data_IF_923732928907
#
_entry.id   IF_923732928907
#
_cell.length_a   1.000
_cell.length_b   1.000
_cell.length_c   1.000
_cell.angle_alpha   90.00
_cell.angle_beta   90.00
_cell.angle_gamma   90.00
#
_symmetry.space_group_name_H-M   'P 1'
#
loop_
_entity.id
_entity.type
_entity.pdbx_description
1 polymer ?
#
# COMPACT_ATOMS: atom_id res chain seq x y z
N UNK A 1 3.35 -13.71 3.32
CA UNK A 1 4.09 -12.23 2.56
C UNK A 1 3.48 -12.86 0.87
N UNK A 2 2.11 -12.21 0.62
CA UNK A 2 1.39 -12.65 -0.67
C UNK A 2 1.00 -11.00 -1.39
N UNK A 3 1.25 -11.06 -2.77
CA UNK A 3 1.03 -9.89 -3.35
C UNK A 3 0.11 -10.29 -4.17
N UNK A 4 -1.39 -9.55 -4.65
CA UNK A 4 -2.62 -9.18 -5.61
C UNK A 4 -2.61 -8.53 -6.65
N UNK A 5 -3.17 -8.18 -7.76
CA UNK A 5 -3.32 -7.36 -8.51
C UNK A 5 -4.59 -7.62 -9.05
N UNK A 6 -5.29 -6.59 -8.62
CA UNK A 6 -6.85 -6.88 -9.18
C UNK A 6 -7.30 -5.84 -10.55
N UNK A 7 -7.06 -6.41 -11.23
CA UNK A 7 -7.84 -5.42 -12.83
C UNK A 7 -9.35 -5.04 -12.68
N UNK A 8 -9.72 -5.34 -12.18
CA UNK A 8 -11.07 -4.58 -12.32
C UNK A 8 -11.18 -3.51 -11.53
N UNK A 9 -10.07 -3.35 -10.46
CA UNK A 9 -10.17 -2.39 -9.16
C UNK A 9 -8.81 -1.10 -9.68
N UNK A 10 -7.79 -1.75 -10.68
CA UNK A 10 -6.52 -1.35 -10.90
C UNK A 10 -5.58 -1.33 -9.70
N UNK A 11 -5.54 -2.13 -8.64
CA UNK A 11 -4.93 -2.12 -7.36
C UNK A 11 -4.05 -3.67 -6.77
N UNK A 12 -2.99 -2.80 -6.98
CA UNK A 12 -1.97 -3.87 -6.40
C UNK A 12 -1.87 -3.77 -4.83
N UNK A 13 -2.35 -4.64 -3.88
CA UNK A 13 -2.13 -5.02 -2.53
C UNK A 13 -1.38 -5.94 -2.23
N UNK A 14 0.01 -5.78 -1.25
CA UNK A 14 0.75 -7.05 -0.86
C UNK A 14 0.30 -6.81 0.61
N UNK A 15 0.03 -8.34 1.11
CA UNK A 15 -0.08 -8.50 2.69
C UNK A 15 1.42 -8.80 3.70
N UNK A 16 1.43 -8.29 4.49
CA UNK A 16 2.61 -9.08 4.81
C UNK A 16 1.90 -10.11 5.90
N UNK A 17 1.19 -9.77 6.59
CA UNK A 17 0.44 -10.80 7.93
C UNK A 17 -0.75 -11.28 6.98
N UNK A 18 -1.28 -12.37 7.69
CA UNK A 18 -2.15 -12.61 7.58
C UNK A 18 -3.55 -12.31 8.64
N UNK A 19 -3.22 -11.15 9.36
CA UNK A 19 -4.29 -10.99 10.61
C UNK A 19 -4.51 -9.66 9.84
N UNK A 20 -5.94 -10.11 10.66
CA UNK A 20 -7.53 -8.81 10.10
C UNK A 20 -7.02 -7.79 9.78
N UNK A 21 -7.46 -7.56 8.83
CA UNK A 21 -7.50 -5.71 8.52
C UNK A 21 -8.48 -4.75 9.43
N UNK A 22 -8.06 -4.53 10.34
CA UNK A 22 -9.66 -3.58 10.71
C UNK A 22 -9.19 -2.21 10.64
N UNK A 23 -8.45 -1.40 10.08
CA UNK A 23 -8.02 0.48 9.65
C UNK A 23 -7.35 0.09 8.68
N UNK A 24 -7.53 1.16 7.63
CA UNK A 24 -7.33 1.11 6.39
C UNK A 24 -6.95 3.00 6.04
N UNK A 25 -5.35 2.95 5.92
CA UNK A 25 -5.43 4.96 5.84
C UNK A 25 -4.83 5.43 4.70
N UNK A 26 -5.34 5.84 3.58
CA UNK A 26 -4.77 6.82 2.30
C UNK A 26 -3.63 7.41 3.05
N UNK A 27 -2.09 7.15 3.10
CA UNK A 27 -0.81 7.73 3.70
C UNK A 27 -0.45 9.11 2.40
N UNK A 28 -0.80 8.91 1.38
CA UNK A 28 -0.49 9.59 0.47
C UNK A 28 -1.45 9.36 -1.21
N UNK A 29 -1.55 9.85 -1.82
CA UNK A 29 -2.35 9.79 -2.90
C UNK A 29 -1.87 8.68 -3.61
N UNK A 30 -2.81 7.48 -3.63
CA UNK A 30 -2.43 6.03 -4.37
C UNK A 30 -1.66 5.21 -3.91
N UNK A 31 -1.59 5.41 -2.34
CA UNK A 31 -1.18 4.65 -1.22
C UNK A 31 -1.59 4.49 0.05
N UNK A 32 -2.33 3.55 0.20
CA UNK A 32 -2.89 3.26 1.29
C UNK A 32 -2.50 2.06 2.24
N UNK A 33 -2.14 2.37 3.36
CA UNK A 33 -1.79 1.38 4.39
C UNK A 33 -2.96 0.49 5.15
N UNK A 34 -2.69 -0.74 5.59
CA UNK A 34 -4.16 -1.82 6.73
C UNK A 34 -3.07 -1.01 7.40
N UNK A 35 -4.06 -1.46 8.60
CA UNK A 35 -3.63 -1.91 9.98
C UNK A 35 -4.29 -2.94 10.37
N UNK A 36 -4.11 -3.92 11.44
CA UNK A 36 -4.43 -4.77 12.23
C UNK A 36 -4.74 -3.95 13.70
N UNK A 37 -5.26 -5.28 14.57
CA UNK A 37 -5.83 -4.73 15.66
C UNK A 37 -5.48 -4.32 16.46
N UNK A 38 -3.74 -5.01 16.43
CA UNK A 38 -2.60 -4.16 17.33
C UNK A 38 -1.89 -2.86 16.81
N UNK A 39 -2.73 -2.73 16.13
CA UNK A 39 -2.13 -1.02 14.92
C UNK A 39 -0.70 -1.37 14.18
N UNK A 40 -0.38 -3.09 14.23
CA UNK A 40 0.66 -2.99 13.48
C UNK A 40 0.30 -3.03 11.84
N UNK A 41 1.40 -2.87 10.89
CA UNK A 41 1.21 -2.78 9.44
C UNK A 41 1.15 -4.54 8.89
N UNK A 42 -0.36 -4.50 8.35
CA UNK A 42 -0.17 -5.93 8.00
C UNK A 42 -0.60 -5.58 6.52
N UNK A 43 -0.59 -4.94 5.65
CA UNK A 43 -0.36 -4.79 4.01
C UNK A 43 -0.25 -3.11 3.55
N UNK A 44 0.08 -3.16 2.32
CA UNK A 44 -0.18 -1.82 1.77
C UNK A 44 -0.94 -2.51 0.37
N UNK A 45 -1.31 -0.74 -0.39
CA UNK A 45 -2.09 -0.77 -1.32
C UNK A 45 -1.18 -0.16 -2.49
N UNK A 46 -1.57 -0.27 -3.50
CA UNK A 46 -1.38 0.73 -4.43
C UNK A 46 -2.66 1.17 -5.48
N UNK A 47 -3.46 2.11 -5.48
CA UNK A 47 -4.02 2.89 -6.51
C UNK A 47 -4.03 2.69 -8.37
N UNK A 48 -4.73 2.50 -9.01
CA UNK A 48 -4.21 2.68 -10.20
C UNK A 48 -2.53 2.21 -10.65
N UNK A 49 -2.53 1.31 -10.18
CA UNK A 49 -1.04 0.83 -10.24
C UNK A 49 -0.87 0.47 -11.86
N UNK A 50 -1.84 0.40 -12.65
CA UNK A 50 -1.66 0.38 -14.04
C UNK A 50 -0.93 1.21 -14.65
N UNK A 51 -0.90 2.52 -14.06
CA UNK A 51 -0.65 4.27 -14.42
C UNK A 51 0.90 3.91 -14.77
N UNK A 52 1.23 3.64 -13.62
CA UNK A 52 3.02 3.14 -13.55
C UNK A 52 3.39 4.69 -13.29
N UNK A 53 2.52 5.41 -12.20
CA UNK A 53 3.02 6.66 -12.03
C UNK A 53 2.65 7.03 -10.63
N UNK A 54 3.02 6.55 -9.36
CA UNK A 54 2.65 7.11 -7.89
C UNK A 54 2.99 8.67 -8.05
N UNK A 55 2.01 9.82 -7.88
CA UNK A 55 2.33 11.13 -7.38
C UNK A 55 3.85 11.43 -7.69
N UNK A 56 3.84 11.88 -9.19
CA UNK A 56 5.23 12.62 -9.52
C UNK A 56 6.17 12.39 -8.60
N UNK A 57 5.58 13.47 -7.73
CA UNK A 57 6.69 14.43 -5.95
C UNK A 57 6.73 13.13 -4.91
N UNK A 58 6.15 12.06 -5.01
CA UNK A 58 6.40 10.66 -4.34
C UNK A 58 7.16 9.52 -4.78
N UNK A 59 8.58 10.35 -4.61
CA UNK A 59 9.80 9.36 -4.64
C UNK A 59 10.21 8.52 -3.85
N UNK A 60 9.71 7.07 -4.02
CA UNK A 60 9.98 6.15 -2.67
C UNK A 60 11.42 5.77 -2.01
N UNK A 61 12.54 6.55 -2.90
CA UNK A 61 13.66 6.35 -3.21
C UNK A 61 14.00 7.18 -1.79
N UNK A 62 13.66 8.16 -1.81
CA UNK A 62 13.96 9.74 -0.71
C UNK A 62 13.59 9.08 0.14
N UNK A 63 12.31 8.46 0.49
CA UNK A 63 11.95 7.91 1.85
C UNK A 63 12.96 6.42 2.78
N UNK A 64 13.42 5.63 1.61
CA UNK A 64 14.54 4.62 2.41
C UNK A 64 15.99 5.11 2.54
N UNK A 65 16.17 6.68 2.44
CA UNK A 65 17.46 7.60 2.91
C UNK A 65 17.18 7.83 4.02
N UNK A 66 16.13 8.60 4.49
CA UNK A 66 15.86 9.11 5.82
C UNK A 66 15.42 8.52 6.92
N UNK A 67 15.44 7.32 6.90
CA UNK A 67 15.24 5.85 7.88
C UNK A 67 16.31 5.67 8.52
#
# INVERSE_FOLDING_TARGET
MKGRYDTETDVLSVRFTDAEVVASREVRPGIVVAYDAAGAVAGIEVLEASAGRLAADQDLRRLAEAA
#
